data_IF_240798604521
#
_entry.id   IF_240798604521
#
_cell.length_a   1.000
_cell.length_b   1.000
_cell.length_c   1.000
_cell.angle_alpha   90.00
_cell.angle_beta   90.00
_cell.angle_gamma   90.00
#
_symmetry.space_group_name_H-M   'P 1'
#
loop_
_entity.id
_entity.type
_entity.pdbx_description
1 polymer ?
#
# COMPACT_ATOMS: atom_id res chain seq x y z
N UNK A 1 -13.62 -14.36 -17.77
CA UNK A 1 -13.31 -13.81 -18.28
C UNK A 1 -11.61 -13.59 -18.65
N UNK A 2 -10.64 -14.01 -19.66
CA UNK A 2 -9.78 -13.67 -20.07
C UNK A 2 -9.20 -12.21 -19.86
N UNK A 3 -8.49 -11.55 -19.38
CA UNK A 3 -7.77 -10.42 -19.16
C UNK A 3 -6.31 -10.64 -19.79
N UNK A 4 -6.49 -9.82 -21.29
CA UNK A 4 -5.32 -9.59 -22.16
C UNK A 4 -4.78 -8.07 -21.75
N UNK A 5 -3.27 -8.61 -21.18
CA UNK A 5 -2.39 -7.45 -21.11
C UNK A 5 -1.74 -6.93 -22.37
N UNK A 6 -2.05 -5.64 -22.78
CA UNK A 6 -1.37 -5.51 -23.84
C UNK A 6 -0.55 -4.33 -23.88
N UNK A 7 0.52 -4.99 -24.37
CA UNK A 7 1.92 -4.18 -24.58
C UNK A 7 1.58 -2.71 -25.07
N UNK A 8 1.67 -1.83 -24.11
CA UNK A 8 1.57 -0.07 -24.10
C UNK A 8 0.30 0.24 -23.59
N UNK A 9 -0.72 -0.30 -22.25
CA UNK A 9 -1.29 0.35 -22.16
C UNK A 9 -1.02 0.99 -21.10
N UNK A 10 -1.05 2.57 -20.76
CA UNK A 10 -0.56 3.16 -19.70
C UNK A 10 -0.59 2.55 -18.42
N UNK A 11 0.54 2.16 -17.46
CA UNK A 11 0.42 1.79 -16.35
C UNK A 11 -0.75 2.62 -15.59
N UNK A 12 -1.44 2.30 -15.00
CA UNK A 12 -2.87 3.09 -13.99
C UNK A 12 -2.16 4.11 -13.37
N UNK A 13 -2.32 5.21 -13.54
CA UNK A 13 -1.76 6.15 -12.71
C UNK A 13 -1.83 5.90 -11.11
N UNK A 14 -3.19 5.36 -10.78
CA UNK A 14 -3.06 4.97 -9.49
C UNK A 14 -3.12 3.25 -9.40
N UNK A 15 -1.57 3.04 -9.16
CA UNK A 15 -1.30 1.36 -9.51
C UNK A 15 -2.07 0.54 -8.33
N UNK A 16 -2.19 1.45 -7.19
CA UNK A 16 -2.44 0.89 -5.25
C UNK A 16 -3.98 0.33 -5.56
N UNK A 17 -4.93 1.70 -6.20
CA UNK A 17 -6.55 0.99 -6.31
C UNK A 17 -6.30 0.40 -7.37
N UNK A 18 -5.96 -0.02 -8.69
CA UNK A 18 -6.17 -0.77 -9.08
C UNK A 18 -5.56 -2.57 -8.75
N UNK A 19 -4.66 -2.36 -8.11
CA UNK A 19 -4.45 -3.65 -7.15
C UNK A 19 -5.68 -3.75 -6.54
N UNK A 20 -5.94 -2.87 -5.95
CA UNK A 20 -6.86 -3.62 -4.63
C UNK A 20 -8.07 -3.65 -5.30
N UNK A 21 -8.55 -3.42 -6.45
CA UNK A 21 -9.51 -3.79 -7.16
C UNK A 21 -9.24 -5.29 -7.27
N UNK A 22 -8.21 -5.84 -8.49
CA UNK A 22 -8.11 -7.08 -8.07
C UNK A 22 -7.84 -7.78 -7.27
N UNK A 23 -7.57 -7.60 -5.75
CA UNK A 23 -8.12 -8.29 -4.65
C UNK A 23 -9.16 -8.50 -3.88
N UNK A 24 -10.01 -7.21 -4.49
CA UNK A 24 -11.68 -7.64 -4.47
C UNK A 24 -12.00 -8.68 -5.02
N UNK A 25 -11.79 -9.05 -6.29
CA UNK A 25 -12.75 -9.52 -7.54
C UNK A 25 -11.90 -10.82 -7.20
N UNK A 26 -10.44 -11.50 -6.69
CA UNK A 26 -10.14 -12.91 -6.68
C UNK A 26 -10.63 -12.98 -5.03
N UNK A 27 -11.27 -12.33 -4.31
CA UNK A 27 -11.30 -12.45 -2.27
C UNK A 27 -13.19 -13.20 -3.28
N UNK A 28 -13.82 -12.36 -3.77
CA UNK A 28 -15.18 -12.81 -4.43
C UNK A 28 -15.43 -14.20 -5.20
N UNK A 29 -14.24 -14.33 -5.87
CA UNK A 29 -14.15 -15.42 -6.78
C UNK A 29 -14.02 -17.22 -5.96
N UNK A 30 -13.10 -16.42 -5.00
CA UNK A 30 -12.49 -17.44 -3.64
C UNK A 30 -13.82 -17.80 -3.32
N UNK A 31 -14.53 -16.82 -2.59
CA UNK A 31 -15.97 -16.86 -1.69
C UNK A 31 -17.34 -18.16 -2.84
N UNK A 32 -16.96 -17.87 -4.09
CA UNK A 32 -17.95 -18.58 -4.78
C UNK A 32 -17.63 -20.14 -5.13
N UNK A 33 -16.73 -20.56 -5.02
CA UNK A 33 -15.25 -21.66 -5.04
C UNK A 33 -15.16 -22.23 -3.27
N UNK A 34 -15.47 -21.89 -2.75
CA UNK A 34 -15.57 -22.45 -1.21
C UNK A 34 -17.19 -23.03 -0.90
N UNK A 35 -18.11 -21.82 -1.49
CA UNK A 35 -19.74 -22.43 -1.24
C UNK A 35 -20.00 -23.32 -2.49
N UNK A 36 -19.12 -23.52 -3.60
CA UNK A 36 -19.56 -24.78 -4.75
C UNK A 36 -18.63 -25.43 -3.72
N UNK A 37 -17.85 -25.99 -3.42
CA UNK A 37 -17.24 -26.55 -2.60
C UNK A 37 -17.99 -27.38 -1.37
N UNK A 38 -18.92 -26.24 -0.54
CA UNK A 38 -19.36 -27.05 0.48
C UNK A 38 -20.98 -27.85 0.14
N UNK A 39 -21.54 -27.29 -1.21
CA UNK A 39 -22.31 -27.81 -1.91
C UNK A 39 -22.08 -29.42 -2.29
N UNK A 40 -20.84 -30.21 -2.29
CA UNK A 40 -21.01 -31.76 -2.16
C UNK A 40 -20.60 -32.08 -3.37
N UNK A 41 -20.65 -31.79 -4.80
CA UNK A 41 -20.72 -32.43 -6.04
C UNK A 41 -19.40 -33.29 -5.95
N UNK A 42 -19.28 -34.05 -6.20
CA UNK A 42 -18.03 -35.24 -6.34
C UNK A 42 -17.16 -35.43 -7.11
N UNK A 43 -17.61 -34.95 -8.51
CA UNK A 43 -16.22 -34.60 -9.41
C UNK A 43 -16.04 -33.68 -9.35
N UNK A 44 -16.33 -32.33 -9.08
CA UNK A 44 -15.86 -30.70 -7.99
C UNK A 44 -14.95 -30.97 -7.20
N UNK A 45 -15.28 -32.07 -6.13
CA UNK A 45 -14.46 -32.23 -5.14
C UNK A 45 -12.67 -31.96 -5.71
N UNK A 46 -11.94 -32.85 -6.41
CA UNK A 46 -10.69 -32.81 -6.82
C UNK A 46 -10.72 -31.54 -7.14
N UNK A 47 -10.98 -31.29 -8.27
CA UNK A 47 -11.17 -29.77 -9.44
C UNK A 47 -11.47 -28.51 -7.51
N UNK A 48 -11.47 -28.53 -7.00
CA UNK A 48 -12.30 -27.84 -6.41
C UNK A 48 -10.94 -28.04 -4.94
N UNK A 49 -10.72 -28.93 -4.36
CA UNK A 49 -9.37 -28.83 -4.12
C UNK A 49 -7.87 -28.44 -4.19
N UNK A 50 -7.86 -28.73 -5.76
CA UNK A 50 -6.90 -27.88 -6.25
C UNK A 50 -7.05 -26.03 -6.19
N UNK A 51 -8.57 -26.05 -6.69
CA UNK A 51 -8.55 -24.51 -6.50
C UNK A 51 -8.44 -23.57 -5.43
N UNK A 52 -8.90 -24.47 -3.98
CA UNK A 52 -8.37 -24.13 -2.78
C UNK A 52 -7.19 -24.14 -2.18
N UNK A 53 -6.32 -24.87 -2.95
CA UNK A 53 -4.90 -25.18 -3.13
C UNK A 53 -4.53 -23.95 -3.46
N UNK A 54 -4.72 -23.64 -4.69
CA UNK A 54 -4.25 -22.42 -5.77
C UNK A 54 -4.71 -20.80 -5.12
N UNK A 55 -5.83 -21.00 -4.55
CA UNK A 55 -6.49 -19.81 -4.03
C UNK A 55 -5.61 -19.38 -2.81
N UNK A 56 -4.84 -20.96 -1.58
CA UNK A 56 -4.50 -20.60 -0.67
C UNK A 56 -2.31 -20.19 -1.08
N UNK A 57 -2.52 -20.37 -2.00
CA UNK A 57 -0.41 -19.78 -2.48
C UNK A 57 -0.82 -18.19 -3.14
N UNK A 58 -2.12 -18.07 -3.84
CA UNK A 58 -2.16 -16.65 -4.50
C UNK A 58 -2.51 -16.14 -3.09
N UNK A 59 -3.25 -16.58 -1.89
CA UNK A 59 -3.17 -15.41 -0.40
C UNK A 59 -2.08 -15.28 0.13
N UNK A 60 -0.84 -16.27 0.29
CA UNK A 60 0.08 -16.15 0.69
C UNK A 60 0.96 -15.14 -0.12
N UNK A 61 0.60 -15.33 -1.32
CA UNK A 61 1.60 -14.38 -2.18
C UNK A 61 1.20 -12.60 -2.04
N UNK A 62 -0.29 -12.71 -1.63
CA UNK A 62 -0.75 -11.40 -1.18
C UNK A 62 -0.49 -10.84 0.05
N UNK A 63 -0.25 -11.56 0.79
CA UNK A 63 -0.02 -11.04 2.40
C UNK A 63 1.60 -10.67 2.72
N UNK A 64 2.28 -11.24 1.86
CA UNK A 64 3.72 -11.19 1.42
C UNK A 64 3.93 -9.51 0.89
N UNK A 65 3.62 -9.65 -0.39
CA UNK A 65 3.12 -8.00 -1.10
C UNK A 65 2.60 -7.20 -0.17
N UNK A 66 1.67 -7.36 0.32
CA UNK A 66 1.37 -5.62 1.66
C UNK A 66 2.54 -5.91 2.63
N UNK A 67 2.96 -7.00 2.98
CA UNK A 67 3.87 -6.51 3.75
C UNK A 67 5.13 -5.56 3.77
N UNK A 68 5.62 -5.81 2.20
CA UNK A 68 6.63 -5.39 1.28
C UNK A 68 6.05 -3.98 1.08
N UNK A 69 4.94 -3.51 0.24
CA UNK A 69 4.13 -2.60 0.78
C UNK A 69 4.07 -1.19 1.69
N UNK A 70 4.06 -2.10 2.63
CA UNK A 70 4.06 -1.45 4.21
C UNK A 70 5.19 -1.30 4.48
N UNK A 71 6.55 -2.19 4.44
CA UNK A 71 8.06 -1.81 4.52
C UNK A 71 8.34 -0.54 3.23
N UNK A 72 8.03 -0.23 2.59
CA UNK A 72 7.91 0.34 1.04
C UNK A 72 7.76 1.81 1.95
N UNK A 73 6.62 1.68 2.27
CA UNK A 73 6.42 2.76 2.86
C UNK A 73 6.95 3.94 3.58
N UNK A 74 6.88 2.78 5.14
CA UNK A 74 7.81 3.05 6.04
C UNK A 74 9.07 3.60 5.74
N UNK A 75 9.73 3.07 4.89
CA UNK A 75 11.31 3.89 4.45
C UNK A 75 10.70 5.13 3.70
N UNK A 76 9.52 5.38 2.80
CA UNK A 76 9.76 6.18 2.11
C UNK A 76 9.27 7.25 2.89
N UNK A 77 8.25 6.92 4.18
CA UNK A 77 8.14 8.10 5.45
C UNK A 77 8.93 8.51 6.32
N UNK A 78 9.75 7.41 6.74
CA UNK A 78 11.10 7.21 6.95
C UNK A 78 12.14 7.94 6.73
N UNK A 79 12.06 8.51 5.21
CA UNK A 79 12.85 9.23 4.40
C UNK A 79 12.03 10.84 4.34
N UNK A 80 11.08 11.10 4.12
CA UNK A 80 10.23 12.23 4.85
C UNK A 80 10.61 12.67 6.16
N UNK A 81 11.53 13.33 6.44
CA UNK A 81 12.26 14.14 7.28
C UNK A 81 14.15 13.51 7.79
N UNK A 82 14.69 12.76 6.63
CA UNK A 82 16.07 12.25 6.69
C UNK A 82 17.28 13.04 5.96
N UNK A 83 16.27 14.56 5.91
CA UNK A 83 17.48 15.63 4.98
C UNK A 83 17.92 16.55 5.78
N UNK A 84 17.65 17.04 7.17
CA UNK A 84 17.77 17.88 7.94
C UNK A 84 16.94 17.66 9.28
N UNK A 85 17.19 17.06 10.28
CA UNK A 85 16.42 17.60 11.59
C UNK A 85 16.07 19.05 11.41
N UNK A 86 14.66 19.37 11.03
CA UNK A 86 14.60 21.03 11.30
C UNK A 86 14.62 21.43 13.19
N UNK A 87 15.82 21.60 13.09
CA UNK A 87 16.29 22.31 14.37
C UNK A 87 15.34 23.40 15.04
N UNK A 88 14.48 23.37 15.70
CA UNK A 88 13.61 24.05 15.77
C UNK A 88 14.24 25.01 17.53
N UNK A 89 15.47 24.65 17.84
CA UNK A 89 16.63 25.17 18.78
C UNK A 89 16.88 26.94 18.30
N UNK A 90 17.97 26.08 17.08
CA UNK A 90 18.48 27.01 15.94
C UNK A 90 17.44 28.03 15.16
N UNK A 91 16.13 27.65 15.11
CA UNK A 91 15.19 28.66 14.07
C UNK A 91 14.65 29.68 15.19
N UNK A 92 14.44 29.57 17.00
CA UNK A 92 13.91 30.20 17.52
C UNK A 92 15.31 30.68 18.07
N UNK A 93 16.14 30.63 18.06
CA UNK A 93 17.51 31.70 18.59
C UNK A 93 17.61 32.80 17.35
N UNK A 94 17.20 32.67 15.98
CA UNK A 94 17.76 33.08 15.08
C UNK A 94 15.81 34.29 14.89
N UNK A 95 14.89 33.97 15.38
CA UNK A 95 13.80 34.49 15.40
C UNK A 95 13.45 35.92 16.33
N UNK A 96 14.35 35.22 17.59
CA UNK A 96 15.29 35.98 18.87
C UNK A 96 15.65 36.73 18.45
N UNK A 97 16.93 36.64 18.11
CA UNK A 97 17.89 37.70 17.50
C UNK A 97 17.44 38.80 16.67
N UNK A 98 16.24 38.70 15.58
CA UNK A 98 15.65 39.33 14.50
C UNK A 98 14.59 40.08 15.43
N UNK A 99 13.62 39.79 16.57
CA UNK A 99 13.21 40.75 17.51
C UNK A 99 13.55 41.54 18.25
N UNK A 100 14.83 41.24 18.30
CA UNK A 100 15.32 42.17 19.35
C UNK A 100 15.99 43.18 18.59
N UNK A 101 16.51 43.04 17.15
CA UNK A 101 17.04 43.96 16.18
C UNK A 101 16.23 44.56 16.00
N UNK A 102 14.38 44.53 15.84
CA UNK A 102 13.40 45.23 15.78
C UNK A 102 13.11 46.04 17.00
N UNK A 103 13.39 45.58 18.39
CA UNK A 103 13.06 45.93 19.59
C UNK A 103 13.73 47.47 19.20
N UNK A 104 15.20 47.28 19.13
CA UNK A 104 16.37 48.33 19.21
C UNK A 104 16.23 49.59 18.00
N UNK A 105 15.93 49.07 17.01
CA UNK A 105 15.47 49.76 16.20
C UNK A 105 14.53 50.58 15.94
N UNK A 106 13.28 49.87 17.12
CA UNK A 106 11.70 51.03 17.28
C UNK A 106 12.73 52.12 18.95
N UNK A 107 13.63 51.49 19.26
CA UNK A 107 13.79 52.71 20.50
C UNK A 107 13.50 52.11 21.96
N UNK A 108 13.17 50.39 22.22
CA UNK A 108 12.82 50.05 22.95
C UNK A 108 13.67 49.12 23.44
#
# INVERSE_FOLDING_TARGET
MTIRFSEGDAIPTDVVGFTEELFRLAIADLQAAIEAFKAGTPGETRVAKAAIRDLREIGKDLVRERANVEALRKQVAGTAGTGRDLDLGAARDEIGRRLACLRAARGD
#
